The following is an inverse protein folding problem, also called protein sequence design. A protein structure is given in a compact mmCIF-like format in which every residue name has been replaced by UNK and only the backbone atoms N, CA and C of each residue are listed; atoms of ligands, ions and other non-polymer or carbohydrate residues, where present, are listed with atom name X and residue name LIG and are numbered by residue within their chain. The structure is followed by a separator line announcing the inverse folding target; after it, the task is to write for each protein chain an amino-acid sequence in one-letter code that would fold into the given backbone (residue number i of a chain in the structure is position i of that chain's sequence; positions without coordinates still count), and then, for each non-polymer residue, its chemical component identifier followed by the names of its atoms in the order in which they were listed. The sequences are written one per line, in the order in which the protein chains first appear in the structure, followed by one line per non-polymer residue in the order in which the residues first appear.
data_IF_400095979160
#
_entry.id   IF_400095979160
#
_cell.length_a   1.000
_cell.length_b   1.000
_cell.length_c   1.000
_cell.angle_alpha   90.00
_cell.angle_beta   90.00
_cell.angle_gamma   90.00
#
_symmetry.space_group_name_H-M   'P 1'
#
loop_
_entity.id
_entity.type
_entity.pdbx_description
1 polymer ?
#
# COMPACT_ATOMS: atom_id res chain seq x y z
N UNK A 1 -33.45 20.87 -11.97
CA UNK A 1 -32.88 21.08 -13.62
C UNK A 1 -32.73 19.27 -14.16
N UNK A 2 -33.26 19.15 -14.51
CA UNK A 2 -32.70 17.74 -15.41
C UNK A 2 -32.14 18.00 -16.76
N UNK A 3 -30.85 17.44 -17.46
CA UNK A 3 -30.23 18.17 -18.29
C UNK A 3 -31.22 16.47 -19.10
N UNK A 4 -31.06 17.10 -20.47
CA UNK A 4 -31.38 16.12 -21.61
C UNK A 4 -30.68 15.23 -21.47
N UNK A 5 -30.68 13.79 -22.16
CA UNK A 5 -30.11 12.76 -22.38
C UNK A 5 -29.27 13.02 -23.18
N UNK A 6 -29.11 14.16 -24.43
CA UNK A 6 -28.46 14.57 -25.49
C UNK A 6 -26.98 15.27 -24.97
N UNK A 7 -27.37 16.15 -24.47
CA UNK A 7 -26.61 16.90 -23.50
C UNK A 7 -25.45 16.49 -22.60
N UNK A 8 -26.16 15.18 -21.81
CA UNK A 8 -25.38 14.06 -21.38
C UNK A 8 -24.42 13.28 -22.25
N UNK A 9 -24.75 13.06 -23.19
CA UNK A 9 -23.47 12.04 -24.43
C UNK A 9 -23.03 13.29 -24.92
N UNK A 10 -23.02 14.27 -25.26
CA UNK A 10 -22.08 15.31 -25.55
C UNK A 10 -20.91 15.91 -24.69
N UNK A 11 -21.50 16.24 -23.37
CA UNK A 11 -20.71 16.43 -22.18
C UNK A 11 -19.55 14.99 -22.31
N UNK A 12 -20.06 13.40 -22.23
CA UNK A 12 -18.99 12.59 -21.99
C UNK A 12 -18.65 12.37 -23.03
N UNK A 13 -18.82 12.88 -24.07
CA UNK A 13 -17.77 13.12 -25.35
C UNK A 13 -16.66 14.46 -25.50
N UNK A 14 -16.46 15.21 -25.01
CA UNK A 14 -15.93 16.60 -24.83
C UNK A 14 -14.70 15.98 -24.01
N UNK A 15 -15.23 15.45 -22.40
CA UNK A 15 -14.76 15.09 -21.18
C UNK A 15 -13.92 14.03 -21.33
N UNK A 16 -13.97 13.16 -22.03
CA UNK A 16 -13.53 11.92 -22.02
C UNK A 16 -11.84 11.71 -22.92
N UNK A 17 -11.42 13.07 -23.75
CA UNK A 17 -10.40 13.09 -24.36
C UNK A 17 -9.54 13.79 -23.56
N UNK A 18 -9.67 14.87 -22.83
CA UNK A 18 -8.92 16.42 -22.44
C UNK A 18 -9.14 16.33 -21.23
N UNK A 19 -9.82 15.39 -20.37
CA UNK A 19 -10.10 15.45 -18.63
C UNK A 19 -10.02 13.74 -18.39
N UNK A 20 -8.79 13.11 -18.42
CA UNK A 20 -8.62 12.16 -17.71
C UNK A 20 -9.19 12.00 -15.93
N UNK A 21 -9.54 11.12 -15.56
CA UNK A 21 -10.27 10.75 -14.37
C UNK A 21 -8.88 9.82 -14.23
N UNK A 22 -8.34 10.09 -12.97
CA UNK A 22 -7.04 9.26 -12.22
C UNK A 22 -7.50 8.40 -11.60
N UNK A 23 -7.39 7.06 -11.79
CA UNK A 23 -7.79 5.94 -10.70
C UNK A 23 -6.24 5.03 -10.75
N UNK A 24 -5.51 5.63 -11.50
CA UNK A 24 -3.80 4.81 -11.73
C UNK A 24 -3.18 4.20 -10.29
N UNK A 25 -2.92 5.53 -9.99
CA UNK A 25 -1.52 5.10 -8.75
C UNK A 25 -2.62 5.20 -7.33
N UNK A 26 -2.04 4.38 -6.56
CA UNK A 26 -2.75 3.94 -5.45
C UNK A 26 -1.99 5.06 -4.37
N UNK A 27 -2.27 6.61 -4.80
CA UNK A 27 -1.85 7.18 -3.73
C UNK A 27 -3.14 8.25 -3.40
N UNK A 28 -2.88 8.85 -1.90
CA UNK A 28 -4.53 9.25 -1.32
C UNK A 28 -5.18 10.66 -2.17
N UNK A 29 -5.96 10.29 -2.66
CA UNK A 29 -7.29 11.10 -3.55
C UNK A 29 -7.06 12.27 -3.15
N UNK A 30 -7.24 12.53 -1.36
CA UNK A 30 -7.87 13.81 -1.01
C UNK A 30 -7.02 14.37 -0.09
N UNK A 31 -5.59 14.41 -0.43
CA UNK A 31 -4.32 15.52 -0.22
C UNK A 31 -3.69 14.65 1.01
N UNK A 32 -3.39 15.77 1.77
CA UNK A 32 -2.55 15.45 3.24
C UNK A 32 -2.98 16.34 3.75
N UNK A 33 -2.67 15.94 5.72
CA UNK A 33 -2.93 17.00 6.77
C UNK A 33 -2.73 18.03 6.24
N UNK A 34 -3.34 19.45 6.87
CA UNK A 34 -3.27 20.35 6.59
C UNK A 34 -1.29 21.52 7.24
N UNK A 35 -0.94 21.70 6.53
CA UNK A 35 0.61 22.02 6.79
C UNK A 35 0.30 23.92 7.03
N UNK A 36 0.46 24.44 8.18
CA UNK A 36 0.28 25.83 8.78
C UNK A 36 1.31 26.52 7.73
N UNK A 37 0.36 27.82 6.67
CA UNK A 37 1.78 28.45 6.82
C UNK A 37 2.62 28.99 7.13
N UNK A 38 2.90 29.02 8.67
CA UNK A 38 3.90 29.57 9.40
C UNK A 38 4.71 28.63 9.25
N UNK A 39 4.72 27.60 9.49
CA UNK A 39 5.45 26.51 9.69
C UNK A 39 6.52 26.38 8.64
N UNK A 40 6.82 27.06 7.29
CA UNK A 40 7.37 26.66 6.33
C UNK A 40 8.15 28.01 6.42
N UNK A 41 8.62 28.90 6.95
CA UNK A 41 9.97 29.58 7.57
C UNK A 41 10.83 28.46 8.35
N UNK A 42 10.51 27.62 8.99
CA UNK A 42 10.57 26.96 10.23
C UNK A 42 10.98 25.71 9.45
N UNK A 43 10.71 25.43 8.10
CA UNK A 43 11.15 24.10 7.27
C UNK A 43 12.47 24.51 6.52
N UNK A 44 12.41 26.17 6.04
CA UNK A 44 13.71 26.56 5.17
C UNK A 44 14.74 27.16 5.76
N UNK A 45 14.69 27.20 7.06
CA UNK A 45 15.42 27.81 7.96
C UNK A 45 17.05 26.93 7.99
N UNK A 46 16.76 25.89 7.56
CA UNK A 46 18.34 25.04 7.95
C UNK A 46 18.36 23.58 7.17
N UNK A 47 17.62 24.53 5.71
CA UNK A 47 17.73 23.05 4.46
C UNK A 47 19.13 22.81 4.59
N UNK A 48 20.07 23.40 4.54
CA UNK A 48 21.74 23.33 3.97
C UNK A 48 21.99 22.50 5.01
N UNK A 49 21.09 22.14 6.45
CA UNK A 49 21.72 21.19 6.95
C UNK A 49 21.44 19.67 7.03
N UNK A 50 22.20 18.84 7.47
CA UNK A 50 21.73 17.58 7.47
C UNK A 50 20.66 18.01 9.79
N UNK A 51 19.87 16.76 9.54
CA UNK A 51 19.19 16.48 10.87
C UNK A 51 20.34 15.87 11.53
N UNK A 52 20.15 16.29 13.12
CA UNK A 52 20.88 15.95 13.99
C UNK A 52 19.68 14.51 15.12
N UNK A 53 20.41 14.11 16.14
CA UNK A 53 19.75 13.24 16.85
C UNK A 53 18.56 13.40 17.81
N UNK A 54 18.15 14.93 17.67
CA UNK A 54 16.97 15.13 17.99
C UNK A 54 16.03 15.76 17.16
N UNK A 55 16.39 15.52 16.12
CA UNK A 55 15.23 15.82 14.81
C UNK A 55 14.99 14.17 14.52
N UNK A 56 15.55 12.87 14.68
CA UNK A 56 15.54 11.55 15.05
C UNK A 56 14.92 11.28 16.37
N UNK A 57 14.86 11.62 17.29
CA UNK A 57 14.31 11.09 18.26
C UNK A 57 12.91 11.85 18.17
N UNK A 58 12.82 13.17 18.15
CA UNK A 58 11.41 13.67 17.64
C UNK A 58 10.40 12.61 16.97
N UNK A 59 10.95 12.62 15.48
CA UNK A 59 9.99 11.67 14.59
C UNK A 59 9.89 9.98 15.19
N UNK A 60 10.81 9.70 16.02
CA UNK A 60 10.84 8.36 16.50
C UNK A 60 9.57 8.28 17.56
N UNK A 61 9.16 9.40 18.61
CA UNK A 61 8.22 9.65 19.16
C UNK A 61 7.21 10.01 18.92
N UNK A 62 7.09 11.15 17.71
CA UNK A 62 6.08 11.31 16.91
C UNK A 62 5.28 9.96 16.57
N UNK A 63 5.82 8.70 15.80
CA UNK A 63 5.34 7.87 15.25
C UNK A 63 5.23 6.86 16.11
N UNK A 64 5.92 6.52 17.15
CA UNK A 64 5.34 5.84 18.31
C UNK A 64 4.10 6.24 18.90
N UNK A 65 4.05 7.54 19.55
CA UNK A 65 2.59 7.68 20.16
C UNK A 65 1.96 7.35 18.94
N UNK A 66 2.25 7.74 17.28
CA UNK A 66 1.14 8.03 16.77
C UNK A 66 0.46 6.10 16.44
N UNK A 67 1.42 5.19 16.32
CA UNK A 67 1.10 3.78 16.22
C UNK A 67 0.97 3.01 17.72
N UNK A 68 1.48 3.72 18.61
CA UNK A 68 1.54 2.81 19.24
C UNK A 68 2.71 1.85 19.84
N UNK A 69 3.61 2.32 19.34
CA UNK A 69 5.00 1.01 19.77
C UNK A 69 6.06 2.15 20.34
N UNK A 70 7.16 1.15 20.48
CA UNK A 70 8.33 2.19 21.29
C UNK A 70 9.26 2.29 19.99
N UNK A 71 9.45 3.72 19.96
CA UNK A 71 10.21 5.01 19.46
C UNK A 71 11.88 4.22 19.25
N UNK A 72 12.22 3.79 20.49
CA UNK A 72 13.80 2.66 19.82
C UNK A 72 13.16 1.65 18.87
N UNK A 73 12.11 1.52 18.50
CA UNK A 73 11.70 -0.06 17.57
C UNK A 73 11.63 0.52 16.12
N UNK A 74 12.01 1.58 15.96
CA UNK A 74 11.30 1.92 14.54
C UNK A 74 13.04 3.03 13.81
N UNK A 75 12.66 2.04 12.48
CA UNK A 75 14.39 2.80 12.00
C UNK A 75 13.53 3.73 10.47
N UNK A 76 14.03 4.64 10.06
CA UNK A 76 13.71 5.40 9.22
C UNK A 76 14.03 5.13 7.76
N UNK A 77 13.44 5.91 6.48
CA UNK A 77 13.74 5.17 5.22
C UNK A 77 13.27 6.23 4.30
N UNK A 78 13.55 6.47 3.02
CA UNK A 78 13.22 7.16 1.60
C UNK A 78 12.01 6.48 1.11
N UNK A 79 10.69 6.34 2.14
CA UNK A 79 9.42 5.92 1.58
C UNK A 79 9.86 3.84 1.46
N UNK A 80 8.62 3.31 1.71
CA UNK A 80 8.84 1.57 1.99
C UNK A 80 9.24 0.95 1.09
N UNK A 81 9.41 1.42 -0.05
CA UNK A 81 10.57 0.78 -1.27
C UNK A 81 11.59 1.05 -0.67
N UNK A 82 12.32 1.91 0.03
CA UNK A 82 13.67 2.26 0.38
C UNK A 82 13.83 1.22 1.81
N UNK A 83 12.89 0.66 2.37
CA UNK A 83 12.93 -0.21 3.48
C UNK A 83 13.12 -1.35 3.04
N UNK A 84 12.41 -1.88 2.08
CA UNK A 84 12.41 -2.90 1.35
C UNK A 84 13.82 -3.38 0.83
N UNK A 85 13.99 -2.73 -0.13
CA UNK A 85 15.30 -2.51 -0.63
C UNK A 85 16.70 -2.39 0.20
N UNK A 86 16.41 -1.84 1.39
CA UNK A 86 17.52 -1.86 2.99
C UNK A 86 17.60 -3.09 3.00
N UNK A 87 15.87 -3.56 3.65
CA UNK A 87 16.13 -5.74 4.12
C UNK A 87 16.50 -6.51 2.95
N UNK A 88 16.24 -6.41 1.35
CA UNK A 88 16.66 -7.43 0.50
C UNK A 88 18.13 -7.41 0.72
N UNK A 89 18.84 -5.93 0.76
CA UNK A 89 19.94 -5.66 0.39
C UNK A 89 21.13 -5.92 1.18
N UNK A 90 20.72 -5.70 2.27
CA UNK A 90 22.07 -5.71 3.56
C UNK A 90 21.83 -6.77 4.75
N UNK A 91 20.46 -7.24 4.85
CA UNK A 91 19.83 -8.42 6.36
C UNK A 91 19.52 -10.33 5.71
N UNK A 92 19.57 -10.15 4.17
CA UNK A 92 19.33 -11.19 4.04
C UNK A 92 20.89 -12.10 3.43
N UNK A 93 21.01 -12.98 3.65
CA UNK A 93 21.76 -13.93 2.84
C UNK A 93 22.19 -13.97 1.54
N UNK A 94 23.21 -13.81 1.09
CA UNK A 94 23.97 -14.16 -0.49
C UNK A 94 23.24 -15.24 -1.23
N UNK A 95 23.63 -16.24 -0.07
CA UNK A 95 23.53 -17.33 -0.73
C UNK A 95 22.11 -18.09 -0.57
N UNK A 96 21.17 -18.04 0.32
CA UNK A 96 19.96 -18.09 -0.01
C UNK A 96 19.10 -16.82 0.37
N UNK A 97 18.45 -16.34 -1.27
CA UNK A 97 17.76 -15.64 -1.05
C UNK A 97 16.22 -16.15 -2.01
N UNK A 98 15.26 -16.47 -1.02
CA UNK A 98 13.90 -17.28 -1.43
C UNK A 98 13.18 -16.34 -1.12
N UNK A 99 11.82 -15.76 -1.74
CA UNK A 99 11.16 -14.91 -1.11
C UNK A 99 9.56 -15.78 -1.24
N UNK A 100 8.55 -16.04 -0.58
CA UNK A 100 7.13 -16.63 -0.77
C UNK A 100 6.22 -15.34 -0.22
N UNK A 101 5.33 -15.31 -1.19
CA UNK A 101 4.25 -14.50 -0.90
C UNK A 101 2.75 -14.94 -1.34
N UNK A 102 1.64 -14.10 -1.39
CA UNK A 102 0.24 -14.34 -1.50
C UNK A 102 0.15 -13.69 -3.55
N UNK A 103 0.18 -14.48 -4.38
CA UNK A 103 -0.46 -13.36 -5.44
C UNK A 103 -2.00 -13.53 -6.28
N UNK A 104 -1.83 -12.74 -6.46
CA UNK A 104 -1.31 -11.19 -6.86
C UNK A 104 -0.56 -10.53 -5.70
N UNK A 105 0.34 -9.54 -5.55
CA UNK A 105 1.13 -8.63 -4.83
C UNK A 105 1.53 -7.75 -5.04
N UNK A 106 2.06 -6.79 -4.25
CA UNK A 106 2.74 -5.76 -4.77
C UNK A 106 4.05 -6.16 -5.60
N UNK A 107 4.14 -5.78 -7.45
CA UNK A 107 5.02 -6.12 -8.05
C UNK A 107 6.69 -5.28 -8.06
N UNK A 108 6.79 -4.44 -7.04
CA UNK A 108 8.05 -3.81 -7.11
C UNK A 108 8.65 -4.34 -5.74
N UNK A 109 8.12 -4.71 -5.29
CA UNK A 109 8.92 -5.79 -4.12
C UNK A 109 9.28 -6.89 -4.36
N UNK A 110 8.52 -7.70 -5.09
CA UNK A 110 9.10 -9.19 -5.81
C UNK A 110 9.98 -8.29 -7.04
N UNK A 111 10.43 -7.31 -7.90
CA UNK A 111 11.05 -6.90 -8.54
C UNK A 111 12.19 -6.69 -8.23
N UNK A 112 12.55 -5.79 -7.29
CA UNK A 112 13.83 -5.51 -6.28
C UNK A 112 14.39 -6.48 -6.01
N UNK A 113 13.55 -7.65 -5.32
CA UNK A 113 14.00 -8.72 -4.72
C UNK A 113 14.80 -9.86 -6.06
N UNK A 114 13.72 -9.52 -7.19
CA UNK A 114 14.67 -10.27 -8.10
C UNK A 114 15.57 -9.96 -8.81
N UNK A 115 15.84 -9.01 -9.03
CA UNK A 115 17.24 -7.67 -9.15
C UNK A 115 18.44 -7.75 -8.44
N UNK A 116 18.01 -7.93 -6.92
CA UNK A 116 19.55 -8.51 -6.45
C UNK A 116 19.34 -9.86 -7.10
N UNK A 117 19.15 -11.01 -7.58
CA UNK A 117 19.54 -12.72 -7.71
C UNK A 117 18.59 -13.70 -6.71
N UNK A 118 17.41 -12.57 -6.24
CA UNK A 118 16.46 -13.42 -5.50
C UNK A 118 15.31 -14.50 -5.68
N UNK A 119 15.01 -15.11 -5.90
CA UNK A 119 13.77 -15.99 -6.74
C UNK A 119 12.66 -16.04 -5.49
N UNK A 120 11.59 -15.74 -6.10
CA UNK A 120 10.31 -15.31 -5.96
C UNK A 120 9.23 -16.49 -6.18
N UNK A 121 8.12 -16.68 -5.26
CA UNK A 121 6.74 -17.82 -5.72
C UNK A 121 5.99 -17.27 -5.04
N UNK A 122 4.96 -17.56 -5.51
CA UNK A 122 3.54 -17.28 -5.21
C UNK A 122 2.73 -18.47 -4.81
N UNK A 123 2.27 -18.91 -3.28
CA UNK A 123 0.76 -18.90 -3.32
C UNK A 123 -0.56 -18.07 -4.51
N UNK A 124 -1.25 -19.09 -5.40
CA UNK A 124 -2.02 -18.47 -6.03
C UNK A 124 -3.24 -18.23 -5.06
N UNK A 125 -3.92 -16.64 -4.84
CA UNK A 125 -5.14 -17.01 -4.05
C UNK A 125 -6.10 -17.10 -4.67
N UNK A 126 -6.25 -16.78 -6.22
CA UNK A 126 -7.29 -17.32 -6.46
C UNK A 126 -7.51 -19.24 -6.72
N UNK A 127 -6.96 -19.89 -5.88
CA UNK A 127 -7.34 -21.49 -5.68
C UNK A 127 -7.63 -22.02 -4.89
N UNK A 128 -8.09 -20.86 -3.75
CA UNK A 128 -8.77 -21.03 -2.14
C UNK A 128 -10.01 -20.04 -2.30
N UNK A 129 -11.04 -20.51 -1.76
CA UNK A 129 -12.02 -19.98 -1.36
C UNK A 129 -12.31 -18.82 0.15
N UNK A 130 -11.58 -20.05 0.71
CA UNK A 130 -11.23 -19.69 2.07
C UNK A 130 -10.10 -19.19 2.66
N UNK A 131 -10.13 -17.85 2.90
CA UNK A 131 -8.75 -17.78 3.35
C UNK A 131 -8.04 -18.57 4.88
N UNK A 132 -7.93 -19.06 5.43
CA UNK A 132 -7.68 -20.36 5.99
C UNK A 132 -7.03 -21.66 5.76
N UNK A 133 -7.45 -21.67 4.31
CA UNK A 133 -6.96 -22.65 3.53
C UNK A 133 -5.41 -22.07 3.04
N UNK A 134 -6.03 -21.02 2.28
CA UNK A 134 -4.90 -19.58 1.58
C UNK A 134 -3.42 -20.01 2.69
N UNK A 135 -4.08 -19.86 3.70
CA UNK A 135 -2.91 -18.96 4.89
C UNK A 135 -2.33 -21.03 5.23
N UNK A 136 -2.81 -21.76 5.37
CA UNK A 136 -2.81 -23.14 5.67
C UNK A 136 -1.75 -23.88 4.33
N UNK A 137 -1.83 -23.62 3.09
CA UNK A 137 -1.37 -23.82 1.80
C UNK A 137 0.71 -23.87 2.47
N UNK A 138 0.01 -21.48 2.69
CA UNK A 138 1.13 -21.09 2.64
C UNK A 138 2.16 -21.23 4.00
N UNK A 139 1.44 -21.57 5.39
CA UNK A 139 2.38 -22.45 6.05
C UNK A 139 3.25 -23.74 5.77
N UNK A 140 2.19 -24.55 5.17
CA UNK A 140 2.97 -25.74 4.76
C UNK A 140 3.97 -25.56 3.35
N UNK A 141 3.92 -24.58 3.02
CA UNK A 141 4.94 -24.29 1.96
C UNK A 141 6.21 -23.54 2.46
N UNK A 142 6.22 -22.86 3.57
CA UNK A 142 7.17 -22.12 4.53
C UNK A 142 8.09 -23.15 5.13
N UNK A 143 7.34 -24.26 5.67
CA UNK A 143 8.19 -25.56 6.18
C UNK A 143 8.66 -26.28 5.60
N UNK A 144 8.63 -26.19 4.16
CA UNK A 144 8.86 -27.38 3.32
C UNK A 144 9.98 -26.53 2.74
N UNK A 145 9.94 -24.96 2.26
CA UNK A 145 10.96 -24.64 1.86
C UNK A 145 11.64 -24.20 2.46
N UNK A 146 11.76 -23.57 4.04
CA UNK A 146 12.17 -22.74 4.30
C UNK A 146 12.80 -21.24 3.74
N UNK A 147 11.84 -20.88 2.86
CA UNK A 147 12.39 -19.38 2.10
C UNK A 147 13.10 -18.68 3.31
N UNK A 148 14.30 -17.62 3.06
CA UNK A 148 14.88 -16.57 3.40
C UNK A 148 13.42 -15.33 3.81
N UNK A 149 12.83 -15.38 3.05
CA UNK A 149 11.65 -14.32 3.40
C UNK A 149 10.24 -14.86 2.59
N UNK A 150 8.97 -14.40 3.96
CA UNK A 150 7.69 -14.75 3.71
C UNK A 150 7.27 -12.79 3.38
N UNK A 151 6.40 -12.43 1.94
CA UNK A 151 6.59 -11.32 2.27
C UNK A 151 4.75 -11.73 2.03
N UNK A 152 4.01 -10.11 2.87
CA UNK A 152 2.83 -10.30 2.74
C UNK A 152 2.96 -8.60 3.04
N UNK A 153 2.25 -8.12 1.79
CA UNK A 153 1.11 -6.40 2.18
C UNK A 153 -0.23 -6.75 2.33
N UNK A 154 -0.40 -6.14 3.24
CA UNK A 154 -1.39 -6.25 3.68
C UNK A 154 -1.88 -4.67 4.71
N UNK A 155 -2.95 -4.17 3.88
CA UNK A 155 -4.04 -4.46 2.78
C UNK A 155 -2.90 -4.48 1.85
N UNK A 156 -3.43 -5.67 0.72
CA UNK A 156 -3.14 -6.61 -0.14
C UNK A 156 -3.18 -5.26 -1.56
N UNK A 157 -2.03 -5.11 -2.34
CA UNK A 157 -2.10 -4.56 -3.74
C UNK A 157 -1.73 -5.36 -4.61
N UNK A 158 -3.21 -5.99 -5.97
CA UNK A 158 -3.64 -4.89 -6.19
C UNK A 158 -4.75 -5.29 -5.43
N UNK A 159 -5.57 -6.38 -4.69
CA UNK A 159 -6.61 -6.30 -4.39
C UNK A 159 -7.45 -5.49 -3.60
N UNK A 160 -7.08 -4.87 -2.71
CA UNK A 160 -7.52 -4.30 -1.91
C UNK A 160 -7.94 -5.00 -0.39
N UNK A 161 -7.66 -6.52 -0.56
CA UNK A 161 -7.88 -7.14 0.48
C UNK A 161 -7.19 -6.90 2.26
N UNK A 162 -7.95 -7.33 3.56
CA UNK A 162 -7.13 -6.99 4.45
C UNK A 162 -7.35 -8.59 4.98
N UNK A 163 -6.10 -9.06 5.34
CA UNK A 163 -6.25 -10.45 5.96
C UNK A 163 -6.37 -10.57 7.20
N UNK A 164 -7.05 -11.12 7.65
CA UNK A 164 -7.36 -11.55 9.71
C UNK A 164 -5.97 -11.65 9.96
N UNK A 165 -5.58 -10.51 10.75
CA UNK A 165 -4.30 -10.58 11.90
C UNK A 165 -4.40 -11.76 12.94
N UNK A 166 -5.26 -12.84 13.14
CA UNK A 166 -4.83 -14.14 13.61
C UNK A 166 -3.95 -15.68 12.57
N UNK A 167 -4.30 -14.89 11.15
CA UNK A 167 -3.88 -15.49 9.96
C UNK A 167 -2.11 -15.55 10.24
N UNK A 168 -1.98 -13.65 10.12
CA UNK A 168 -0.77 -12.95 10.49
C UNK A 168 0.23 -13.55 11.51
N UNK A 169 -0.74 -13.75 12.16
CA UNK A 169 0.34 -14.39 14.05
C UNK A 169 0.78 -15.73 13.75
N UNK A 170 -0.23 -16.68 13.43
CA UNK A 170 0.37 -18.03 12.68
C UNK A 170 1.60 -18.23 11.65
N UNK A 171 1.50 -17.03 10.58
CA UNK A 171 2.90 -16.65 9.70
C UNK A 171 3.98 -16.56 10.77
N UNK A 172 3.52 -15.81 11.79
CA UNK A 172 4.81 -15.49 12.48
C UNK A 172 5.06 -16.41 12.90
N UNK A 173 4.30 -17.32 13.65
CA UNK A 173 5.04 -18.70 14.38
C UNK A 173 5.71 -19.12 13.08
N UNK A 174 4.88 -19.79 12.08
CA UNK A 174 5.55 -20.55 10.89
C UNK A 174 6.89 -20.25 10.43
N UNK A 175 7.16 -18.96 10.33
CA UNK A 175 8.56 -18.02 9.87
C UNK A 175 9.33 -18.58 10.69
N UNK A 176 9.31 -18.29 12.49
CA UNK A 176 10.16 -18.45 12.99
C UNK A 176 10.56 -19.66 13.56
N UNK A 177 9.75 -20.75 12.95
CA UNK A 177 10.16 -22.27 13.22
C UNK A 177 11.15 -22.67 12.04
N UNK A 178 11.26 -21.81 10.73
CA UNK A 178 11.68 -22.06 9.31
C UNK A 178 12.98 -21.23 9.17
N UNK A 179 13.09 -20.78 10.73
CA UNK A 179 14.42 -19.14 10.30
C UNK A 179 13.93 -18.21 9.29
N UNK A 180 12.74 -17.81 8.84
CA UNK A 180 12.01 -16.85 8.18
C UNK A 180 11.98 -15.40 8.21
N UNK A 181 12.40 -14.98 7.75
CA UNK A 181 11.84 -13.11 8.25
C UNK A 181 10.63 -13.26 7.87
N UNK A 182 9.05 -12.49 8.67
CA UNK A 182 8.34 -12.21 7.99
C UNK A 182 8.32 -10.86 7.93
N UNK A 183 7.74 -10.40 6.49
CA UNK A 183 7.77 -9.16 6.09
C UNK A 183 6.16 -8.88 5.78
N UNK A 184 5.29 -7.90 6.53
CA UNK A 184 4.48 -7.52 6.67
C UNK A 184 4.26 -5.62 5.89
N UNK A 185 4.24 -5.64 4.81
CA UNK A 185 3.55 -4.26 4.09
C UNK A 185 2.48 -3.51 4.57
N UNK A 186 2.54 -2.92 5.25
CA UNK A 186 1.84 -1.93 5.55
C UNK A 186 1.31 -0.32 5.01
N UNK A 187 1.97 -0.81 3.35
CA UNK A 187 1.59 0.60 2.94
C UNK A 187 0.37 1.47 3.67
N UNK A 188 -0.68 0.51 2.83
CA UNK A 188 -2.34 1.37 3.26
C UNK A 188 -2.73 0.97 4.70
N UNK A 189 -1.39 1.01 5.92
CA UNK A 189 -2.18 0.79 7.20
C UNK A 189 -2.75 1.49 7.64
N UNK A 190 -2.94 3.03 6.97
CA UNK A 190 -4.28 3.70 7.42
C UNK A 190 -5.22 3.69 7.46
N UNK A 191 -5.71 2.46 6.75
CA UNK A 191 -7.09 1.97 6.49
C UNK A 191 -7.00 0.39 7.44
N UNK A 192 -6.21 0.39 8.22
CA UNK A 192 -6.43 -0.64 9.23
C UNK A 192 -7.42 -0.13 10.53
N UNK A 193 -7.89 -0.88 10.69
CA UNK A 193 -7.94 -0.63 12.81
C UNK A 193 -7.32 -0.79 13.39
N UNK A 194 -6.67 -0.19 14.35
CA UNK A 194 -5.62 -0.26 15.44
C UNK A 194 -5.41 -1.75 15.89
N UNK A 195 -6.76 -2.43 15.99
CA UNK A 195 -6.49 -4.39 16.29
C UNK A 195 -6.37 -5.02 15.27
N UNK A 196 -5.77 -4.38 14.03
CA UNK A 196 -5.69 -5.37 12.75
C UNK A 196 -3.92 -5.02 12.33
N UNK A 197 -3.25 -3.89 12.48
CA UNK A 197 -2.17 -3.20 12.33
C UNK A 197 -1.16 -4.73 13.02
N UNK A 198 -0.15 -5.71 12.41
CA UNK A 198 1.00 -6.40 12.78
C UNK A 198 2.00 -4.97 13.84
N UNK A 199 1.91 -3.94 13.82
CA UNK A 199 3.51 -2.95 14.15
C UNK A 199 3.44 -3.04 15.61
N UNK A 200 2.03 -3.37 16.48
CA UNK A 200 2.54 -3.85 17.86
C UNK A 200 3.31 -5.31 17.93
N UNK A 201 2.99 -5.97 17.05
CA UNK A 201 3.26 -7.42 17.33
C UNK A 201 4.62 -7.67 16.97
N UNK A 202 5.36 -6.76 16.51
CA UNK A 202 7.19 -6.49 16.18
C UNK A 202 7.59 -6.47 17.78
N UNK A 203 7.33 -6.54 19.09
CA UNK A 203 7.95 -6.90 20.16
C UNK A 203 7.53 -7.97 20.52
N UNK A 204 6.87 -8.93 19.87
CA UNK A 204 6.35 -10.11 20.43
C UNK A 204 7.05 -11.45 19.50
N UNK A 205 7.70 -10.53 17.95
CA UNK A 205 7.73 -11.94 17.78
C UNK A 205 8.94 -11.33 16.57
N UNK A 206 10.37 -11.77 17.07
CA UNK A 206 11.56 -11.94 16.88
C UNK A 206 11.83 -11.47 15.12
N UNK A 207 11.37 -12.05 14.54
CA UNK A 207 11.60 -12.42 12.91
C UNK A 207 10.91 -11.75 12.13
N UNK A 208 9.29 -10.74 12.57
CA UNK A 208 8.47 -9.66 12.14
C UNK A 208 9.35 -8.52 12.31
N UNK A 209 9.09 -8.02 10.64
CA UNK A 209 9.27 -7.03 10.21
C UNK A 209 8.26 -5.91 9.28
N UNK A 210 7.40 -5.00 10.30
CA UNK A 210 6.69 -4.00 9.75
C UNK A 210 7.07 -2.96 8.99
N UNK A 211 6.65 -2.79 7.21
CA UNK A 211 7.30 -1.67 6.84
C UNK A 211 6.02 -0.73 6.72
N UNK A 212 5.90 0.66 6.55
CA UNK A 212 5.33 1.55 6.51
C UNK A 212 5.78 2.93 5.76
N UNK A 213 4.91 3.34 5.04
CA UNK A 213 5.16 4.82 4.56
C UNK A 213 4.10 5.76 4.87
N UNK A 214 4.61 7.10 4.78
CA UNK A 214 3.86 8.88 4.46
C UNK A 214 2.88 8.70 3.27
N UNK A 215 3.30 7.56 2.31
CA UNK A 215 3.22 7.93 0.73
C UNK A 215 1.44 7.90 0.57
N UNK A 216 0.81 7.10 1.31
CA UNK A 216 -0.28 6.46 1.25
C UNK A 216 -1.43 7.50 2.07
N UNK A 217 -2.25 6.71 3.38
CA UNK A 217 -2.92 7.14 4.12
C UNK A 217 -3.17 8.49 4.17
N UNK A 218 -1.58 9.07 4.82
CA UNK A 218 -1.33 10.21 4.84
C UNK A 218 -1.02 11.33 3.87
N UNK A 219 -1.23 10.65 2.56
CA UNK A 219 -0.87 12.09 1.75
C UNK A 219 0.61 12.37 0.72
N UNK A 220 1.01 11.79 1.87
CA UNK A 220 2.48 12.74 1.35
C UNK A 220 3.44 11.98 0.93
N UNK A 221 3.04 11.47 -0.46
CA UNK A 221 4.13 10.42 -0.91
C UNK A 221 5.53 11.36 -2.02
N UNK A 222 5.03 13.06 -2.12
CA UNK A 222 6.35 13.77 -2.50
C UNK A 222 7.04 13.65 -1.47
N UNK A 223 7.08 13.46 -0.04
CA UNK A 223 7.89 13.54 0.90
C UNK A 223 9.09 12.58 1.04
N UNK A 224 8.59 11.46 0.25
CA UNK A 224 9.87 10.17 0.65
C UNK A 224 10.01 9.89 1.73
N UNK A 225 8.96 9.77 2.62
CA UNK A 225 9.52 9.10 3.93
C UNK A 225 8.61 7.93 4.48
N UNK A 226 9.46 6.78 4.74
CA UNK A 226 8.86 5.22 5.32
C UNK A 226 9.76 5.17 6.52
N UNK A 227 8.93 3.90 7.08
CA UNK A 227 9.71 3.12 8.19
C UNK A 227 9.76 2.07 8.61
N UNK A 228 10.50 1.64 9.05
CA UNK A 228 10.33 -0.28 9.89
C UNK A 228 9.97 -0.06 11.12
N UNK A 229 8.98 -0.79 11.52
CA UNK A 229 9.04 -1.38 13.02
C UNK A 229 9.32 -2.68 12.78
N UNK A 230 10.18 -2.90 13.84
CA UNK A 230 10.48 -4.13 13.84
C UNK A 230 10.97 -4.59 15.69
N UNK A 231 11.45 -5.98 15.64
CA UNK A 231 11.34 -6.69 16.79
C UNK A 231 12.61 -6.20 17.52
N UNK A 232 13.27 -5.72 18.68
CA UNK A 232 14.35 -5.03 19.16
C UNK A 232 15.78 -6.17 18.88
N UNK A 233 15.36 -6.90 18.49
CA UNK A 233 16.83 -8.26 17.58
C UNK A 233 17.25 -7.74 16.64
N UNK A 234 16.26 -7.48 15.70
CA UNK A 234 16.03 -6.39 13.97
C UNK A 234 16.86 -5.07 14.15
N UNK A 235 15.62 -4.22 15.18
CA UNK A 235 16.50 -3.12 15.06
C UNK A 235 17.77 -2.34 14.95
N UNK A 236 18.80 -3.33 15.31
CA UNK A 236 20.13 -2.69 15.89
C UNK A 236 20.77 -2.67 14.91
N UNK A 237 20.75 -4.10 14.15
CA UNK A 237 21.05 -4.42 12.31
C UNK A 237 20.35 -3.43 11.32
N UNK A 238 18.79 -2.78 11.33
CA UNK A 238 18.50 -2.12 10.78
C UNK A 238 18.99 -0.44 10.66
N UNK A 239 19.36 -0.08 11.64
CA UNK A 239 19.96 1.27 11.90
C UNK A 239 21.02 1.39 11.73
N UNK A 240 21.97 -0.05 11.92
CA UNK A 240 23.41 0.16 11.38
C UNK A 240 23.38 0.17 9.85
N UNK A 241 22.49 -0.71 9.47
CA UNK A 241 22.22 -0.77 7.59
C UNK A 241 21.67 0.53 7.28
N UNK A 242 21.09 1.40 7.74
CA UNK A 242 20.62 3.00 7.25
C UNK A 242 21.70 3.56 6.39
N UNK A 243 21.57 4.17 5.25
CA UNK A 243 21.80 5.35 4.88
C UNK A 243 22.56 6.23 5.50
N UNK A 244 23.71 7.17 5.81
CA UNK A 244 23.34 8.60 6.63
C UNK A 244 22.79 9.21 5.93
N UNK A 245 22.50 9.58 7.08
CA UNK A 245 21.11 11.32 6.60
C UNK A 245 20.05 10.75 5.45
N UNK A 246 19.57 9.95 6.08
CA UNK A 246 18.05 9.42 5.54
C UNK A 246 17.30 9.43 6.63
N UNK A 247 15.84 9.91 6.44
CA UNK A 247 15.33 10.09 5.92
C UNK A 247 16.18 11.69 5.04
N UNK A 248 15.62 12.91 4.55
CA UNK A 248 15.61 14.44 4.19
C UNK A 248 14.98 15.06 5.91
N UNK A 249 16.08 16.21 5.80
CA UNK A 249 15.68 16.93 7.19
C UNK A 249 13.70 17.63 6.72
N UNK A 250 13.63 18.11 6.05
CA UNK A 250 12.13 18.37 5.51
C UNK A 250 11.32 17.20 5.79
N UNK A 251 11.68 16.05 5.42
CA UNK A 251 10.88 15.17 5.77
C UNK A 251 10.56 15.08 7.00
N UNK A 252 11.50 14.74 7.91
CA UNK A 252 11.37 14.64 9.44
C UNK A 252 10.80 15.79 10.17
N UNK A 253 10.85 16.92 9.72
CA UNK A 253 10.48 18.05 10.22
C UNK A 253 8.78 18.12 9.38
N UNK A 254 7.82 18.08 9.01
CA UNK A 254 6.74 18.09 8.46
C UNK A 254 6.38 16.59 8.95
N UNK A 255 7.11 15.62 9.10
CA UNK A 255 6.32 14.15 9.50
C UNK A 255 5.92 14.55 11.20
N UNK A 256 6.77 15.29 12.09
CA UNK A 256 6.66 15.34 13.27
C UNK A 256 5.70 16.49 13.67
N UNK A 257 6.02 17.53 12.67
CA UNK A 257 4.43 18.37 12.58
C UNK A 257 3.29 17.89 12.60
N UNK A 258 3.01 17.32 11.58
CA UNK A 258 1.31 17.01 11.21
C UNK A 258 0.71 15.48 11.70
N UNK A 259 1.86 14.74 12.34
CA UNK A 259 1.75 13.25 13.30
C UNK A 259 0.18 13.66 14.31
N UNK A 260 0.96 14.64 15.33
CA UNK A 260 -0.17 14.61 16.58
C UNK A 260 -1.42 15.18 16.45
N UNK A 261 -2.01 15.38 14.64
CA UNK A 261 -3.15 15.39 14.26
C UNK A 261 -3.55 14.99 13.21
N UNK A 262 -2.48 13.75 13.04
CA UNK A 262 -3.27 13.38 11.80
C UNK A 262 -4.64 12.29 12.04
N UNK A 263 -4.39 11.57 13.03
CA UNK A 263 -5.10 10.61 13.67
C UNK A 263 -6.79 11.25 12.69
N UNK A 264 -7.41 12.72 13.08
CA UNK A 264 -8.93 12.85 12.64
C UNK A 264 -8.77 13.34 10.96
N UNK A 265 -7.96 13.59 10.19
CA UNK A 265 -7.28 13.59 8.73
C UNK A 265 -7.66 12.08 8.21
N UNK A 266 -7.19 11.03 9.11
CA UNK A 266 -7.28 9.63 8.41
C UNK A 266 -8.61 9.37 8.82
N UNK A 267 -9.62 9.59 9.90
CA UNK A 267 -10.44 9.24 10.03
C UNK A 267 -11.38 9.66 8.74
N UNK A 268 -11.30 11.26 8.39
CA UNK A 268 -12.45 11.67 7.42
C UNK A 268 -12.28 10.98 6.49
N UNK A 269 -10.52 10.93 5.61
CA UNK A 269 -10.30 10.31 4.86
C UNK A 269 -10.97 8.75 4.77
N UNK A 270 -10.68 8.01 5.35
CA UNK A 270 -11.35 6.67 5.54
C UNK A 270 -12.52 6.26 5.04
N UNK A 271 -13.55 7.74 5.93
CA UNK A 271 -14.79 7.72 6.08
C UNK A 271 -15.34 8.12 4.24
N UNK A 272 -14.59 9.10 3.54
CA UNK A 272 -14.65 8.77 2.35
C UNK A 272 -13.97 8.14 1.69
N UNK A 273 -13.24 7.51 1.84
CA UNK A 273 -12.73 6.54 1.24
C UNK A 273 -13.87 5.20 0.88
N UNK A 274 -14.57 5.17 1.86
CA UNK A 274 -15.96 3.96 2.39
C UNK A 274 -16.73 4.36 1.28
N UNK A 275 -17.50 5.51 1.37
CA UNK A 275 -18.41 6.21 0.87
C UNK A 275 -17.98 5.94 -0.69
N UNK A 276 -17.17 6.41 -1.32
CA UNK A 276 -16.74 6.54 -2.71
C UNK A 276 -16.28 5.13 -3.14
N UNK A 277 -15.64 3.98 -2.68
CA UNK A 277 -15.40 2.68 -2.99
C UNK A 277 -17.06 2.30 -3.12
N UNK A 278 -18.04 2.16 -2.29
CA UNK A 278 -19.17 1.46 -2.17
C UNK A 278 -19.58 2.30 -3.39
N UNK A 279 -19.72 3.47 -3.76
CA UNK A 279 -20.67 3.70 -5.06
C UNK A 279 -19.85 3.40 -6.02
N UNK A 280 -18.64 3.63 -6.66
CA UNK A 280 -17.41 2.91 -7.29
C UNK A 280 -17.53 1.68 -7.77
N UNK A 281 -18.04 0.58 -6.83
CA UNK A 281 -18.36 -0.38 -7.26
C UNK A 281 -19.37 -0.72 -7.38
N UNK A 282 -20.54 -0.61 -7.17
CA UNK A 282 -22.05 -0.49 -7.53
C UNK A 282 -22.04 -0.01 -9.15
N UNK A 283 -21.35 1.11 -9.73
CA UNK A 283 -21.08 1.43 -10.67
C UNK A 283 -20.30 1.20 -11.98
N UNK A 284 -19.88 0.05 -10.94
CA UNK A 284 -18.56 -0.79 -12.42
C UNK A 284 -19.54 -2.16 -12.35
N UNK A 285 -20.00 -2.55 -11.22
CA UNK A 285 -20.94 -4.02 -11.08
C UNK A 285 -21.89 -3.46 -12.26
N UNK A 286 -22.75 -2.49 -12.11
CA UNK A 286 -23.82 -2.09 -13.20
C UNK A 286 -23.50 -2.32 -14.80
N UNK A 287 -22.26 -1.87 -14.97
CA UNK A 287 -21.40 -1.96 -16.13
C UNK A 287 -21.09 -3.03 -16.57
N UNK A 288 -20.67 -4.30 -15.76
CA UNK A 288 -20.36 -5.45 -16.58
C UNK A 288 -18.72 -5.68 -15.86
N UNK A 289 -18.29 -5.15 -15.06
CA UNK A 289 -16.92 -5.41 -14.28
C UNK A 289 -17.50 -6.08 -13.15
N UNK A 290 -16.62 -7.61 -12.91
CA UNK A 290 -16.41 -8.47 -11.72
C UNK A 290 -15.69 -7.08 -10.95
N UNK A 291 -16.29 -6.86 -9.72
CA UNK A 291 -15.04 -5.98 -8.80
C UNK A 291 -14.69 -7.15 -7.57
N UNK A 292 -13.68 -7.76 -7.40
CA UNK A 292 -12.80 -8.58 -6.85
C UNK A 292 -12.97 -8.21 -5.28
N UNK A 293 -13.05 -9.62 -4.44
CA UNK A 293 -13.57 -9.08 -2.83
C UNK A 293 -12.26 -8.34 -2.33
N UNK A 294 -12.43 -6.89 -1.80
CA UNK A 294 -11.82 -6.12 -1.17
C UNK A 294 -12.27 -5.48 0.06
N UNK A 295 -11.29 -4.96 1.11
CA UNK A 295 -12.13 -4.17 2.54
C UNK A 295 -12.74 -2.78 1.92
N UNK A 296 -14.10 -2.53 2.13
CA UNK A 296 -14.18 -1.07 1.96
C UNK A 296 -13.35 0.01 2.39
N UNK A 297 -12.27 -0.17 3.21
CA UNK A 297 -11.51 0.85 4.30
C UNK A 297 -10.52 1.27 3.18
N UNK A 298 -10.28 0.64 1.93
CA UNK A 298 -8.88 0.56 1.22
C UNK A 298 -9.35 1.32 0.24
N UNK A 299 -8.35 2.38 -0.42
CA UNK A 299 -8.89 2.84 -1.53
C UNK A 299 -8.29 2.31 -2.87
N UNK A 300 -8.12 1.10 -3.11
CA UNK A 300 -7.96 0.05 -4.38
C UNK A 300 -8.88 -0.99 -4.50
N UNK A 301 -9.00 -1.27 -5.44
CA UNK A 301 -9.48 -2.55 -5.52
C UNK A 301 -9.14 -3.38 -7.12
N UNK A 302 -9.55 -4.72 -7.10
CA UNK A 302 -9.18 -5.18 -8.25
C UNK A 302 -10.52 -5.61 -8.95
N UNK A 303 -10.50 -5.34 -10.66
CA UNK A 303 -11.66 -5.53 -11.15
C UNK A 303 -11.73 -6.66 -12.64
N UNK A 304 -12.10 -7.06 -12.86
CA UNK A 304 -12.22 -7.57 -14.17
C UNK A 304 -13.22 -7.70 -15.33
N UNK A 305 -12.84 -7.60 -16.45
CA UNK A 305 -13.83 -7.75 -17.63
C UNK A 305 -14.01 -8.63 -18.43
N UNK A 306 -14.69 -9.29 -18.41
CA UNK A 306 -14.65 -10.77 -18.94
C UNK A 306 -14.67 -10.70 -20.04
N UNK A 307 -13.76 -11.28 -20.91
CA UNK A 307 -13.62 -10.82 -22.44
C UNK A 307 -12.91 -9.71 -22.72
N UNK A 308 -12.78 -8.83 -22.32
CA UNK A 308 -12.61 -7.92 -23.02
C UNK A 308 -11.12 -6.85 -22.17
N UNK A 309 -10.28 -6.25 -22.93
CA UNK A 309 -9.03 -5.87 -21.83
C UNK A 309 -9.41 -4.59 -21.05
N UNK A 310 -9.67 -4.71 -19.96
CA UNK A 310 -10.26 -3.60 -18.89
C UNK A 310 -10.12 -2.67 -18.67
N UNK A 311 -8.14 -2.61 -18.90
CA UNK A 311 -7.41 -1.09 -18.97
C UNK A 311 -7.89 -0.31 -19.96
N UNK A 312 -7.79 -0.89 -21.38
CA UNK A 312 -8.25 -0.46 -22.98
C UNK A 312 -9.36 0.49 -22.90
N UNK A 313 -10.36 -0.28 -22.06
CA UNK A 313 -11.85 0.07 -22.50
C UNK A 313 -11.89 0.75 -20.89
N UNK A 314 -11.27 0.60 -19.67
CA UNK A 314 -11.27 2.15 -18.70
C UNK A 314 -10.68 3.33 -19.49
N UNK A 315 -9.45 2.93 -20.34
CA UNK A 315 -8.65 4.05 -21.35
C UNK A 315 -9.72 5.03 -22.08
N UNK A 316 -10.52 4.05 -23.05
CA UNK A 316 -11.56 4.76 -23.75
C UNK A 316 -12.69 5.30 -23.65
N UNK A 317 -12.82 5.63 -21.82
CA UNK A 317 -14.14 6.07 -21.52
C UNK A 317 -13.37 7.29 -20.53
N UNK A 318 -11.74 7.61 -20.92
CA UNK A 318 -11.01 8.62 -19.83
C UNK A 318 -11.19 8.27 -18.80
N UNK A 319 -10.76 7.00 -18.24
CA UNK A 319 -10.29 6.18 -16.91
C UNK A 319 -8.89 6.28 -16.89
N UNK A 320 -8.11 6.59 -16.21
CA UNK A 320 -6.78 5.91 -16.00
C UNK A 320 -6.91 4.80 -14.82
N UNK A 321 -5.88 3.39 -15.45
CA UNK A 321 -6.21 2.38 -14.21
C UNK A 321 -4.46 2.01 -14.34
N UNK A 322 -4.26 0.63 -13.34
CA UNK A 322 -3.49 -0.16 -13.63
C UNK A 322 -3.63 -1.49 -14.22
N UNK A 323 -2.80 -1.51 -15.41
CA UNK A 323 -2.84 -2.96 -15.98
C UNK A 323 -3.22 -3.96 -15.13
N UNK A 324 -4.06 -5.28 -15.40
CA UNK A 324 -3.30 -6.24 -14.64
C UNK A 324 -2.14 -7.16 -14.97
N UNK A 325 -1.72 -6.84 -16.49
CA UNK A 325 -0.37 -7.18 -17.13
C UNK A 325 0.94 -7.30 -16.08
N UNK A 326 0.44 -5.46 -14.93
CA UNK A 326 1.81 -5.32 -14.67
C UNK A 326 2.03 -6.53 -12.89
N UNK A 327 0.98 -7.30 -13.05
CA UNK A 327 0.65 -8.33 -11.69
C UNK A 327 1.23 -9.32 -12.44
N UNK A 328 1.37 -9.88 -13.28
CA UNK A 328 1.86 -11.01 -13.95
C UNK A 328 3.04 -11.88 -13.35
N UNK A 329 3.68 -10.92 -12.94
CA UNK A 329 4.67 -11.37 -12.08
C UNK A 329 4.62 -12.09 -10.78
N UNK A 330 3.41 -11.80 -10.37
CA UNK A 330 2.90 -12.23 -9.25
C UNK A 330 1.97 -12.85 -9.22
N UNK A 331 0.88 -12.98 -10.02
CA UNK A 331 0.26 -14.31 -10.39
C UNK A 331 -0.17 -14.20 -11.99
N UNK A 332 0.40 -15.24 -12.57
CA UNK A 332 -0.33 -15.70 -14.08
C UNK A 332 -1.77 -15.40 -14.12
N UNK A 333 -2.70 -14.93 -13.36
CA UNK A 333 -4.18 -15.39 -13.84
C UNK A 333 -4.33 -14.22 -13.70
N UNK A 334 -3.66 -12.94 -12.90
CA UNK A 334 -4.53 -11.66 -13.52
C UNK A 334 -3.75 -11.05 -14.74
N UNK A 335 -4.31 -11.00 -15.67
CA UNK A 335 -4.40 -11.14 -17.03
C UNK A 335 -4.69 -9.64 -17.71
N UNK A 336 -4.94 -9.55 -19.11
CA UNK A 336 -5.15 -7.91 -19.73
C UNK A 336 -6.85 -7.96 -19.14
N UNK A 337 -7.63 -9.11 -18.50
CA UNK A 337 -8.99 -8.62 -18.59
C UNK A 337 -8.94 -8.13 -16.88
N UNK A 338 -7.88 -7.90 -16.63
CA UNK A 338 -8.13 -7.49 -14.88
C UNK A 338 -7.77 -5.58 -15.11
N UNK A 339 -7.99 -4.94 -14.27
CA UNK A 339 -6.99 -3.20 -13.98
C UNK A 339 -7.38 -3.14 -12.91
N UNK A 340 -6.88 -2.78 -11.69
CA UNK A 340 -6.60 -2.11 -10.48
C UNK A 340 -6.64 -0.74 -10.71
N UNK A 341 -7.85 -0.15 -9.85
CA UNK A 341 -8.53 1.11 -9.88
C UNK A 341 -8.41 1.59 -8.27
N UNK A 342 -7.63 2.54 -8.08
CA UNK A 342 -8.28 3.79 -6.90
C UNK A 342 -9.29 4.15 -6.89
N UNK A 343 -10.22 4.22 -6.08
CA UNK A 343 -10.93 5.41 -6.12
C UNK A 343 -10.83 6.80 -6.91
N UNK A 344 -11.66 7.38 -7.09
CA UNK A 344 -11.84 8.79 -7.22
C UNK A 344 -11.78 9.90 -6.02
N UNK A 345 -11.00 11.12 -6.36
CA UNK A 345 -10.62 12.16 -5.41
C UNK A 345 -11.55 13.17 -4.69
N UNK A 346 -12.77 13.11 -5.75
CA UNK A 346 -13.39 14.21 -5.57
C UNK A 346 -15.18 13.78 -6.00
N UNK A 347 -16.07 14.30 -5.67
CA UNK A 347 -17.43 13.97 -6.15
C UNK A 347 -17.40 14.13 -7.86
N UNK A 348 -16.91 15.22 -8.27
CA UNK A 348 -17.28 15.39 -9.31
C UNK A 348 -16.45 14.44 -10.66
N UNK A 349 -15.11 13.63 -10.02
CA UNK A 349 -14.84 12.67 -10.52
C UNK A 349 -15.80 11.40 -10.44
N UNK A 350 -16.56 11.25 -9.56
CA UNK A 350 -17.38 10.12 -8.69
C UNK A 350 -18.78 10.24 -10.00
N UNK A 351 -19.27 11.17 -9.72
CA UNK A 351 -20.09 11.69 -10.82
C UNK A 351 -19.94 11.52 -12.62
N UNK A 352 -19.00 12.05 -13.20
CA UNK A 352 -18.64 11.70 -14.22
C UNK A 352 -18.05 10.24 -14.60
N UNK A 353 -17.68 9.44 -13.44
CA UNK A 353 -17.25 7.97 -13.61
C UNK A 353 -18.58 7.16 -13.99
N UNK A 354 -19.53 7.59 -13.38
CA UNK A 354 -21.02 6.93 -13.36
C UNK A 354 -21.50 7.07 -14.91
N UNK A 355 -21.47 8.80 -15.06
CA UNK A 355 -21.72 9.08 -16.55
C UNK A 355 -21.43 7.92 -17.52
N UNK A 356 -19.91 8.04 -17.60
CA UNK A 356 -18.98 7.73 -18.67
C UNK A 356 -19.56 5.53 -18.86
N UNK A 357 -19.38 5.57 -17.68
CA UNK A 357 -19.97 3.92 -17.49
C UNK A 357 -21.15 3.87 -17.91
N UNK A 358 -22.16 4.75 -17.95
CA UNK A 358 -23.49 4.27 -18.22
C UNK A 358 -23.72 4.56 -20.55
N UNK A 359 -22.67 5.39 -20.28
CA UNK A 359 -23.22 5.99 -21.98
C UNK A 359 -22.10 4.93 -22.90
N UNK A 360 -21.55 3.74 -22.59
CA UNK A 360 -21.29 2.35 -22.74
C UNK A 360 -21.21 1.20 -22.67
N UNK A 361 -22.15 0.95 -21.85
CA UNK A 361 -22.82 -0.05 -22.08
C UNK A 361 -23.70 -0.45 -22.57
#
# INVERSE_FOLDING_TARGET
MKLNHELRQEQASYVSHSYIIDCALGSNPFGSPPIAAEFLPELLKDIDEYYSFEHLAELSHQVGQYLGVNSQDLTFTNGSLGALELIFNKLIDRQHRTMIGIGPQFVEAVSEFKLIGGHYEAIDMFEFNDERDLFGALINKIHCDKPAIVYIDNPNNPTGRIYDKENLIKLCQACEQSESLLIVDEAYGECLLDRQTMAQECKSFPNLVVVRTFSKGLGLAGLRLGYIVSSPTITPYLKEAVALFTPTLPAMKIASYILPNAKLFVRNNNQMITAYKQQMTAFLEKSGFEVLPSSKQTPIMLVRKSGDNASAYLKSIGVSSCCGTHFQSTSTRVNHEYARLRIVGNERNLEQLALRLHTNS
#
